data_IF_074760120269
#
_entry.id   IF_074760120269
#
_cell.length_a   1.000
_cell.length_b   1.000
_cell.length_c   1.000
_cell.angle_alpha   90.00
_cell.angle_beta   90.00
_cell.angle_gamma   90.00
#
_symmetry.space_group_name_H-M   'P 1'
#
loop_
_entity.id
_entity.type
_entity.pdbx_description
1 polymer ?
#
# COMPACT_ATOMS: atom_id res chain seq x y z
N UNK A 1 4.86 -9.39 -26.09
CA UNK A 1 5.60 -10.38 -25.86
C UNK A 1 6.21 -10.44 -24.35
N UNK A 2 5.97 -11.54 -23.48
CA UNK A 2 6.40 -11.74 -22.39
C UNK A 2 7.92 -11.78 -22.34
N UNK A 3 8.49 -11.26 -22.12
CA UNK A 3 10.03 -11.02 -21.84
C UNK A 3 10.60 -11.17 -20.18
N UNK A 4 11.13 -12.25 -20.44
CA UNK A 4 11.68 -12.13 -18.59
C UNK A 4 12.62 -11.20 -18.56
N UNK A 5 13.05 -10.30 -19.81
CA UNK A 5 13.71 -9.32 -19.38
C UNK A 5 13.97 -8.67 -18.26
N UNK A 6 12.71 -8.08 -18.03
CA UNK A 6 12.40 -7.32 -16.86
C UNK A 6 12.55 -8.24 -15.55
N UNK A 7 12.28 -9.46 -15.14
CA UNK A 7 12.20 -9.86 -14.67
C UNK A 7 14.06 -10.64 -13.46
N UNK A 8 14.45 -10.41 -15.05
CA UNK A 8 16.06 -11.31 -15.16
C UNK A 8 16.69 -10.04 -14.54
N UNK A 9 16.47 -8.87 -15.13
CA UNK A 9 17.29 -7.62 -14.92
C UNK A 9 16.53 -7.38 -13.52
N UNK A 10 15.69 -7.35 -12.69
CA UNK A 10 15.24 -7.01 -11.44
C UNK A 10 16.37 -8.38 -10.50
N UNK A 11 16.27 -9.38 -10.89
CA UNK A 11 17.04 -10.76 -10.48
C UNK A 11 18.01 -10.92 -10.54
N UNK A 12 18.77 -10.44 -11.88
CA UNK A 12 20.20 -9.98 -11.76
C UNK A 12 20.84 -8.49 -11.54
N UNK A 13 19.74 -7.69 -10.97
CA UNK A 13 20.12 -5.82 -10.53
C UNK A 13 20.71 -5.17 -11.58
N UNK A 14 20.31 -5.49 -13.15
CA UNK A 14 20.88 -4.86 -13.55
C UNK A 14 19.58 -3.48 -14.23
N UNK A 15 19.35 -3.13 -12.76
CA UNK A 15 18.51 -1.37 -13.30
C UNK A 15 19.59 -0.40 -13.40
N UNK A 16 19.09 0.65 -13.53
CA UNK A 16 19.95 2.19 -13.55
C UNK A 16 20.06 2.52 -11.98
N UNK A 17 20.53 3.34 -11.77
CA UNK A 17 21.43 3.85 -10.26
C UNK A 17 19.80 4.94 -10.26
N UNK A 18 19.31 4.18 -8.75
CA UNK A 18 17.94 4.48 -8.44
C UNK A 18 18.31 5.44 -6.76
N UNK A 19 17.03 6.45 -6.26
CA UNK A 19 17.11 7.06 -4.86
C UNK A 19 16.11 6.76 -5.00
N UNK A 20 15.62 6.53 -3.34
CA UNK A 20 14.29 6.79 -2.47
C UNK A 20 14.03 8.10 -1.88
N UNK A 21 13.21 8.69 -2.38
CA UNK A 21 12.60 10.15 -0.76
C UNK A 21 12.22 8.89 -0.14
N UNK A 22 11.90 9.89 1.11
CA UNK A 22 10.89 9.69 2.42
C UNK A 22 10.79 10.45 3.49
N UNK A 23 9.23 10.44 3.67
CA UNK A 23 9.19 11.39 4.93
C UNK A 23 10.22 11.22 6.35
N UNK A 24 11.04 12.50 6.52
CA UNK A 24 11.77 12.37 7.36
C UNK A 24 11.54 11.54 8.73
N UNK A 25 12.54 10.83 9.22
CA UNK A 25 12.39 9.73 10.16
C UNK A 25 11.64 8.47 9.66
N UNK A 26 11.52 8.34 8.55
CA UNK A 26 11.54 7.15 7.95
C UNK A 26 12.51 6.80 6.81
N UNK A 27 13.88 7.01 6.90
CA UNK A 27 14.94 6.32 6.15
C UNK A 27 15.00 5.30 5.80
N UNK A 28 14.56 4.27 7.19
CA UNK A 28 15.10 2.69 7.16
C UNK A 28 13.52 1.74 6.87
N UNK A 29 12.87 2.45 6.14
CA UNK A 29 11.12 1.93 6.44
C UNK A 29 11.15 0.42 5.50
N UNK A 30 11.58 1.00 4.20
CA UNK A 30 11.98 -0.22 3.48
C UNK A 30 12.61 -1.36 4.18
N UNK A 31 13.97 -0.78 4.74
CA UNK A 31 14.80 -1.88 5.19
C UNK A 31 14.11 -2.75 6.25
N UNK A 32 13.57 -2.04 6.85
CA UNK A 32 12.63 -2.86 8.03
C UNK A 32 11.65 -3.40 7.82
N UNK A 33 10.87 -3.12 6.68
CA UNK A 33 10.13 -4.04 6.05
C UNK A 33 8.58 -4.12 6.89
N UNK A 34 7.83 -5.11 6.66
CA UNK A 34 6.92 -5.79 7.38
C UNK A 34 7.27 -6.81 8.65
N UNK A 35 8.34 -7.09 8.87
CA UNK A 35 9.25 -7.99 9.94
C UNK A 35 8.68 -9.27 9.96
N UNK A 36 8.28 -9.51 8.56
CA UNK A 36 7.98 -11.01 8.71
C UNK A 36 8.94 -12.21 8.17
N UNK A 37 9.11 -12.83 8.83
CA UNK A 37 10.51 -13.94 9.32
C UNK A 37 9.91 -14.75 8.24
N UNK A 38 10.96 -14.97 6.89
CA UNK A 38 10.64 -16.50 6.42
C UNK A 38 10.93 -17.63 7.06
N UNK A 39 11.91 -17.72 7.76
CA UNK A 39 12.43 -18.78 8.79
C UNK A 39 12.16 -18.11 10.25
N UNK A 40 11.25 -18.83 10.81
CA UNK A 40 11.15 -17.92 12.25
C UNK A 40 12.16 -17.88 13.19
N UNK A 41 12.53 -19.54 13.44
CA UNK A 41 13.47 -19.71 13.95
C UNK A 41 15.27 -19.59 14.07
N UNK A 42 15.18 -18.89 13.17
CA UNK A 42 17.01 -19.06 12.40
C UNK A 42 17.76 -17.73 12.95
N UNK A 43 18.26 -17.99 13.86
CA UNK A 43 18.85 -16.97 14.45
C UNK A 43 20.21 -15.56 13.65
N UNK A 44 20.40 -16.33 12.32
CA UNK A 44 20.93 -15.35 11.44
C UNK A 44 19.78 -14.98 10.27
N UNK A 45 19.28 -13.94 10.10
CA UNK A 45 18.46 -13.21 9.11
C UNK A 45 19.82 -12.92 8.29
N UNK A 46 19.38 -13.25 6.61
CA UNK A 46 19.79 -12.77 5.92
C UNK A 46 19.05 -11.93 5.06
N UNK A 47 19.17 -10.35 5.12
CA UNK A 47 18.18 -9.71 4.30
C UNK A 47 18.94 -9.38 3.28
N UNK A 48 17.61 -9.31 1.77
CA UNK A 48 18.08 -8.99 0.70
C UNK A 48 18.55 -7.24 0.74
N UNK A 49 19.14 -7.12 0.07
CA UNK A 49 19.80 -6.30 -0.36
C UNK A 49 18.52 -4.91 -1.09
N UNK A 50 18.46 -3.48 -0.78
CA UNK A 50 17.41 -2.52 -1.70
C UNK A 50 17.79 -2.62 -3.09
N UNK A 51 17.09 -2.01 -3.75
CA UNK A 51 16.43 -1.75 -5.10
C UNK A 51 17.63 -0.32 -5.89
N UNK A 52 17.75 0.42 -3.93
CA UNK A 52 17.71 2.07 -4.03
C UNK A 52 19.15 1.61 -3.69
N UNK A 53 19.96 3.10 -3.82
CA UNK A 53 21.34 3.35 -3.51
C UNK A 53 21.07 4.05 -2.24
N UNK A 54 20.67 4.59 -2.38
CA UNK A 54 20.50 6.16 -1.18
C UNK A 54 19.03 6.64 -0.84
N UNK A 55 18.68 6.69 0.06
CA UNK A 55 17.83 7.52 0.69
C UNK A 55 18.05 9.02 1.03
N UNK A 56 16.84 9.85 0.76
CA UNK A 56 16.87 11.22 0.85
C UNK A 56 15.54 11.68 1.77
N UNK A 57 15.81 11.74 2.94
CA UNK A 57 14.59 12.34 4.27
C UNK A 57 14.05 13.61 3.87
N UNK A 58 12.74 13.78 3.26
CA UNK A 58 11.72 14.86 3.04
C UNK A 58 11.29 15.85 4.17
N UNK A 59 11.81 16.42 4.83
CA UNK A 59 11.68 17.41 5.98
C UNK A 59 9.72 17.80 5.61
N UNK A 60 9.01 17.34 6.02
CA UNK A 60 7.46 17.14 5.71
C UNK A 60 6.23 15.70 6.49
N UNK A 61 5.54 16.65 7.20
CA UNK A 61 4.62 15.93 7.71
C UNK A 61 3.24 16.20 7.40
N UNK A 62 2.23 15.37 7.12
CA UNK A 62 0.99 15.58 7.00
C UNK A 62 0.57 14.59 7.38
N UNK A 63 -0.96 14.75 8.53
CA UNK A 63 -1.81 13.92 9.56
C UNK A 63 -3.21 14.09 9.35
N UNK A 64 -3.77 12.62 9.57
CA UNK A 64 -5.06 12.79 9.53
C UNK A 64 -5.44 13.53 10.71
N UNK A 65 -6.19 14.69 10.53
CA UNK A 65 -7.20 15.53 11.77
C UNK A 65 -7.91 14.60 12.72
N UNK A 66 -8.04 14.37 13.67
CA UNK A 66 -9.25 13.32 14.56
C UNK A 66 -9.83 14.71 15.66
N UNK A 67 -10.88 14.03 15.62
CA UNK A 67 -11.48 15.61 16.34
C UNK A 67 -11.69 14.99 17.42
N UNK A 68 -10.89 13.43 18.04
CA UNK A 68 -10.66 13.18 19.09
C UNK A 68 -9.07 13.24 19.70
N UNK A 69 -8.53 14.40 19.06
CA UNK A 69 -7.25 14.62 19.65
C UNK A 69 -6.91 15.94 19.29
N UNK A 70 -6.81 17.22 20.87
CA UNK A 70 -6.59 18.37 20.67
C UNK A 70 -5.20 18.26 21.33
N UNK A 71 -4.21 19.22 20.19
CA UNK A 71 -2.77 19.70 20.87
C UNK A 71 -2.85 20.98 21.06
N UNK A 72 -2.02 21.89 21.47
CA UNK A 72 -2.07 23.18 21.81
C UNK A 72 -1.50 23.68 20.45
N UNK A 73 -1.19 22.90 19.15
CA UNK A 73 -0.68 23.71 18.42
C UNK A 73 -2.04 24.20 17.08
N UNK A 74 -1.79 25.13 16.27
CA UNK A 74 -2.43 25.64 15.41
C UNK A 74 -1.92 24.58 14.06
N UNK A 75 -2.62 23.87 13.78
CA UNK A 75 -1.81 23.15 12.36
C UNK A 75 -2.71 23.88 11.10
N UNK A 76 -2.04 24.25 10.17
CA UNK A 76 -2.80 24.47 8.65
C UNK A 76 -3.82 23.12 8.16
N UNK A 77 -4.77 23.38 8.32
CA UNK A 77 -5.65 22.30 7.56
C UNK A 77 -6.42 22.47 6.24
N UNK A 78 -6.00 21.18 5.54
CA UNK A 78 -6.24 21.06 3.88
C UNK A 78 -7.56 20.11 3.86
N UNK A 79 -8.38 20.40 2.66
CA UNK A 79 -9.06 18.61 2.52
C UNK A 79 -7.85 18.01 1.76
N UNK A 80 -8.87 16.84 1.35
CA UNK A 80 -7.82 15.75 0.93
C UNK A 80 -8.90 15.24 0.07
N UNK A 81 -7.99 14.56 -0.79
CA UNK A 81 -8.62 14.13 -2.23
C UNK A 81 -10.08 12.86 -1.82
N UNK A 82 -10.23 12.60 -0.44
CA UNK A 82 -11.18 11.74 0.27
C UNK A 82 -12.02 12.74 1.00
N UNK A 83 -11.98 13.81 0.97
CA UNK A 83 -12.76 14.82 1.77
C UNK A 83 -12.17 14.90 2.86
N UNK A 84 -11.63 13.97 3.62
CA UNK A 84 -11.03 14.27 5.04
C UNK A 84 -9.96 15.21 5.54
N UNK A 85 -10.33 15.64 6.34
CA UNK A 85 -9.48 16.72 7.15
C UNK A 85 -7.90 16.31 7.48
N UNK A 86 -7.03 17.33 6.66
CA UNK A 86 -5.73 16.29 6.82
C UNK A 86 -5.07 18.07 7.80
N UNK A 87 -3.61 17.92 8.96
CA UNK A 87 -2.95 18.41 9.23
C UNK A 87 -1.86 18.91 8.43
N UNK A 88 -1.23 19.77 8.37
CA UNK A 88 -0.11 19.90 7.68
C UNK A 88 0.78 20.41 8.93
N UNK A 89 1.78 19.38 9.65
CA UNK A 89 2.21 19.65 10.65
C UNK A 89 3.88 20.02 10.53
N UNK A 90 4.27 19.67 9.43
CA UNK A 90 5.55 20.35 8.52
C UNK A 90 5.66 20.45 7.14
N UNK A 91 5.20 21.26 6.50
CA UNK A 91 4.80 21.96 5.16
C UNK A 91 6.48 21.57 4.67
N UNK A 92 6.54 21.06 3.33
CA UNK A 92 7.69 20.49 2.60
C UNK A 92 8.76 21.62 2.13
N UNK A 93 10.22 21.25 2.98
CA UNK A 93 11.47 22.60 2.65
C UNK A 93 11.72 21.65 1.34
N UNK A 94 11.24 22.86 0.21
CA UNK A 94 11.77 22.40 -1.23
C UNK A 94 12.84 23.16 -1.00
N UNK A 95 13.77 24.25 -0.14
CA UNK A 95 14.62 24.27 -0.90
C UNK A 95 16.17 23.52 -0.21
N UNK A 96 15.67 22.87 1.02
CA UNK A 96 16.29 21.66 1.52
C UNK A 96 16.41 20.44 0.32
N UNK A 97 15.32 20.26 0.14
CA UNK A 97 15.23 19.13 -0.59
C UNK A 97 15.72 19.14 -2.13
N UNK A 98 15.94 20.58 -2.52
CA UNK A 98 16.58 20.66 -3.74
C UNK A 98 17.98 20.46 -3.68
N UNK A 99 18.51 20.88 -2.76
CA UNK A 99 19.92 21.31 -2.28
C UNK A 99 20.43 19.27 -1.60
N UNK A 100 19.88 18.54 -1.42
CA UNK A 100 19.90 16.70 -1.74
C UNK A 100 19.96 16.29 -2.87
N UNK A 101 18.19 16.28 -3.55
CA UNK A 101 18.62 16.42 -5.04
C UNK A 101 19.62 16.80 -5.78
N UNK A 102 20.36 18.15 -5.93
CA UNK A 102 21.27 18.35 -6.53
C UNK A 102 22.66 17.17 -6.19
N UNK A 103 22.44 16.77 -4.62
CA UNK A 103 23.87 15.91 -4.59
C UNK A 103 23.76 14.71 -5.17
N UNK A 104 22.87 14.20 -5.36
CA UNK A 104 22.43 13.23 -6.04
C UNK A 104 22.60 12.94 -7.14
N UNK A 105 21.95 13.73 -8.05
CA UNK A 105 22.28 14.03 -9.27
C UNK A 105 23.53 13.84 -9.58
N UNK A 106 24.46 14.78 -8.82
CA UNK A 106 26.24 15.06 -9.03
C UNK A 106 27.04 13.83 -8.95
N UNK A 107 25.88 12.50 -7.84
CA UNK A 107 26.81 11.05 -7.67
C UNK A 107 26.30 10.52 -9.28
N UNK A 108 25.67 10.92 -9.89
CA UNK A 108 25.16 10.22 -11.15
C UNK A 108 23.82 9.02 -10.92
N UNK A 109 23.13 9.68 -10.05
CA UNK A 109 21.55 8.59 -9.72
C UNK A 109 20.79 9.57 -10.47
N UNK A 110 19.93 9.17 -11.68
CA UNK A 110 18.94 9.78 -12.50
C UNK A 110 17.66 9.38 -12.30
N UNK A 111 17.29 7.74 -11.59
CA UNK A 111 16.34 7.56 -11.13
C UNK A 111 15.76 8.06 -9.82
N UNK A 112 14.32 7.92 -9.84
CA UNK A 112 14.54 8.51 -8.05
C UNK A 112 13.01 7.83 -7.55
N UNK A 113 12.06 7.56 -6.83
CA UNK A 113 11.13 6.46 -6.37
C UNK A 113 10.84 8.44 -5.10
N UNK A 114 9.40 8.46 -4.93
CA UNK A 114 9.22 9.02 -4.11
C UNK A 114 8.16 8.23 -3.09
N UNK A 115 8.27 8.15 -1.88
CA UNK A 115 7.57 7.19 -1.03
C UNK A 115 7.16 8.02 0.74
N UNK A 116 6.29 9.08 0.78
CA UNK A 116 5.61 9.84 1.65
C UNK A 116 4.33 8.91 2.56
N UNK A 117 4.18 9.51 3.55
CA UNK A 117 3.61 9.34 4.69
C UNK A 117 1.95 10.04 4.10
N UNK A 118 1.08 9.20 4.28
CA UNK A 118 -0.20 9.63 3.70
C UNK A 118 0.06 10.25 2.29
N UNK A 119 0.56 9.88 1.31
CA UNK A 119 0.66 10.62 0.15
C UNK A 119 -0.58 10.03 -0.66
N UNK A 120 -1.29 8.77 -0.16
CA UNK A 120 -2.23 8.45 -0.89
C UNK A 120 -4.21 9.36 -0.74
N UNK A 121 -3.81 9.89 0.26
CA UNK A 121 -4.74 11.25 1.01
C UNK A 121 -4.26 12.54 0.08
N UNK A 122 -2.88 12.86 0.45
CA UNK A 122 -2.57 13.43 0.29
C UNK A 122 -1.31 13.99 -0.44
N UNK A 123 -1.97 13.49 -1.90
CA UNK A 123 -0.34 13.64 -3.02
C UNK A 123 0.05 14.99 -3.07
N UNK A 124 -0.47 16.13 -2.64
CA UNK A 124 0.08 17.28 -2.99
C UNK A 124 1.76 17.52 -2.69
N UNK A 125 2.72 16.99 -1.67
CA UNK A 125 3.67 16.89 -1.01
C UNK A 125 4.34 16.01 -1.92
N UNK A 126 4.10 15.03 -2.68
CA UNK A 126 4.67 14.09 -3.62
C UNK A 126 4.87 14.91 -5.14
N UNK A 127 3.91 15.55 -5.03
CA UNK A 127 4.04 16.38 -6.81
C UNK A 127 5.03 17.48 -6.60
N UNK A 128 4.90 17.77 -5.49
CA UNK A 128 5.81 18.94 -5.15
C UNK A 128 7.56 18.82 -4.75
N UNK A 129 7.47 17.45 -4.43
CA UNK A 129 8.81 16.68 -4.99
C UNK A 129 9.15 16.16 -6.42
N UNK A 130 8.10 16.00 -7.12
CA UNK A 130 8.48 15.76 -8.43
C UNK A 130 8.73 16.95 -9.28
N UNK A 131 8.18 17.92 -8.73
CA UNK A 131 8.20 19.48 -9.58
C UNK A 131 10.18 19.74 -9.55
N UNK A 132 10.65 19.59 -7.92
CA UNK A 132 11.70 20.09 -7.77
C UNK A 132 12.61 18.63 -8.39
N UNK A 133 12.38 18.00 -8.40
CA UNK A 133 12.99 16.99 -8.88
C UNK A 133 13.21 16.76 -10.44
N UNK A 134 12.03 17.20 -11.22
CA UNK A 134 12.51 17.75 -13.06
C UNK A 134 13.17 18.85 -12.75
N UNK A 135 13.33 19.75 -12.16
CA UNK A 135 13.81 21.07 -12.11
C UNK A 135 15.33 20.60 -11.99
N UNK A 136 15.68 19.72 -11.11
CA UNK A 136 17.37 19.40 -11.13
C UNK A 136 17.43 18.42 -11.87
N UNK A 137 16.44 17.46 -13.11
CA UNK A 137 16.76 17.15 -14.55
C UNK A 137 17.32 15.53 -13.81
N UNK A 138 16.30 15.03 -12.58
CA UNK A 138 15.79 13.62 -12.93
C UNK A 138 14.91 13.16 -14.27
N UNK A 139 15.17 12.41 -14.86
CA UNK A 139 14.94 11.82 -16.04
C UNK A 139 13.49 10.61 -15.31
N UNK A 140 13.46 9.85 -14.40
CA UNK A 140 12.38 8.70 -14.40
C UNK A 140 12.42 9.31 -12.98
N UNK A 141 10.90 9.68 -12.90
CA UNK A 141 10.33 9.64 -11.36
C UNK A 141 9.81 9.01 -11.40
N UNK A 142 8.97 8.49 -9.76
CA UNK A 142 7.74 7.67 -9.24
C UNK A 142 7.51 8.05 -8.53
N UNK A 143 6.02 8.83 -8.12
CA UNK A 143 5.39 8.97 -7.13
C UNK A 143 4.34 7.88 -6.46
N UNK A 144 4.57 7.02 -5.18
CA UNK A 144 3.95 6.31 -4.63
C UNK A 144 2.40 6.58 -4.97
N UNK A 145 2.08 7.59 -4.84
CA UNK A 145 0.79 8.11 -4.87
C UNK A 145 -0.22 7.71 -6.07
N UNK A 146 0.71 8.08 -7.07
CA UNK A 146 0.32 7.81 -8.42
C UNK A 146 0.79 6.44 -8.93
N UNK A 147 1.54 5.28 -8.34
CA UNK A 147 2.08 3.83 -9.11
C UNK A 147 0.68 3.20 -7.73
N UNK A 148 0.70 3.10 -6.96
CA UNK A 148 -0.65 2.53 -6.11
C UNK A 148 -0.74 3.09 -4.57
N UNK A 149 -1.70 4.27 -4.58
CA UNK A 149 -2.61 4.99 -4.03
C UNK A 149 -3.16 3.34 -2.65
N UNK A 150 -2.39 3.30 -1.73
CA UNK A 150 -2.85 2.14 -0.72
C UNK A 150 -2.09 3.22 0.87
N UNK A 151 -2.85 2.80 1.65
CA UNK A 151 -2.62 3.21 3.09
C UNK A 151 -1.00 2.57 3.42
N UNK A 152 -0.84 1.98 3.25
CA UNK A 152 0.19 1.01 3.55
C UNK A 152 1.73 1.02 2.88
N UNK A 153 2.49 1.76 3.35
CA UNK A 153 3.78 2.86 3.20
C UNK A 153 4.60 1.92 2.51
N UNK A 154 4.84 0.48 2.94
CA UNK A 154 5.90 -0.16 3.00
C UNK A 154 5.37 -0.99 1.81
N UNK A 155 4.11 -1.65 1.32
CA UNK A 155 3.74 -2.01 0.63
C UNK A 155 3.41 -1.35 -0.84
N UNK A 156 3.55 -0.02 -0.78
CA UNK A 156 3.29 0.85 -1.39
C UNK A 156 4.69 0.98 -2.05
N UNK A 157 6.13 1.08 -1.21
CA UNK A 157 7.11 1.30 -2.04
C UNK A 157 7.80 0.20 -2.18
N UNK A 158 7.11 -1.42 -1.87
CA UNK A 158 7.40 -2.52 -2.77
C UNK A 158 6.63 -2.77 -4.11
N UNK A 159 6.28 -2.02 -4.61
CA UNK A 159 5.67 -1.92 -6.06
C UNK A 159 6.68 -2.58 -7.39
N UNK A 160 6.42 -4.02 -6.93
CA UNK A 160 7.80 -4.97 -7.92
C UNK A 160 7.31 -6.57 -7.92
N UNK A 161 6.56 -6.94 -6.99
CA UNK A 161 6.41 -8.30 -7.19
C UNK A 161 5.31 -9.29 -6.48
N UNK A 162 4.64 -8.55 -6.17
CA UNK A 162 3.33 -9.39 -5.13
C UNK A 162 1.75 -9.22 -5.87
N UNK A 163 1.54 -10.80 -6.11
CA UNK A 163 0.00 -10.45 -6.35
C UNK A 163 -0.76 -9.90 -5.65
N UNK A 164 -1.80 -8.68 -6.60
CA UNK A 164 -2.60 -7.77 -6.39
C UNK A 164 -4.26 -8.37 -6.55
N UNK A 165 -4.80 -7.84 -6.06
CA UNK A 165 -5.97 -7.59 -6.29
C UNK A 165 -7.34 -8.08 -7.24
N UNK A 166 -6.04 -7.14 -8.70
CA UNK A 166 -6.64 -7.22 -9.69
C UNK A 166 -6.19 -8.71 -10.07
N UNK A 167 -5.12 -9.17 -9.99
CA UNK A 167 -4.67 -10.86 -10.21
C UNK A 167 -5.84 -11.87 -9.66
N UNK A 168 -6.12 -11.50 -8.10
CA UNK A 168 -7.12 -12.60 -8.00
C UNK A 168 -8.35 -12.69 -8.48
N UNK A 169 -8.66 -11.36 -8.82
CA UNK A 169 -10.32 -11.27 -9.43
C UNK A 169 -9.83 -11.71 -11.15
N UNK A 170 -8.66 -11.35 -11.90
CA UNK A 170 -8.99 -12.26 -13.15
C UNK A 170 -8.77 -13.63 -12.97
N UNK A 171 -7.68 -14.16 -11.92
CA UNK A 171 -7.79 -15.87 -11.91
C UNK A 171 -9.14 -16.70 -11.53
N UNK A 172 -10.13 -15.83 -11.02
CA UNK A 172 -11.55 -16.08 -10.44
C UNK A 172 -12.16 -15.78 -11.78
N UNK A 173 -11.75 -15.48 -12.75
CA UNK A 173 -13.03 -14.86 -14.09
C UNK A 173 -13.66 -13.32 -13.59
N UNK A 174 -13.78 -13.00 -12.90
CA UNK A 174 -14.69 -11.97 -12.58
C UNK A 174 -14.31 -10.63 -13.23
N UNK A 175 -13.00 -10.64 -14.10
CA UNK A 175 -12.14 -9.93 -14.96
C UNK A 175 -12.42 -10.02 -16.24
N UNK A 176 -13.01 -9.74 -17.16
CA UNK A 176 -12.95 -10.36 -18.60
C UNK A 176 -11.87 -9.28 -19.46
N UNK A 177 -10.74 -10.13 -19.68
CA UNK A 177 -9.46 -9.18 -20.30
C UNK A 177 -10.21 -8.71 -21.59
N UNK A 178 -11.07 -9.28 -22.38
CA UNK A 178 -11.50 -8.56 -23.90
C UNK A 178 -11.62 -7.25 -23.31
N UNK A 179 -12.57 -6.83 -21.87
CA UNK A 179 -12.98 -5.12 -21.73
C UNK A 179 -11.96 -4.81 -20.90
N UNK A 180 -11.04 -5.35 -20.73
CA UNK A 180 -9.92 -4.45 -20.09
C UNK A 180 -8.98 -3.41 -20.98
N UNK A 181 -8.76 -2.08 -20.80
CA UNK A 181 -8.14 -1.52 -21.70
C UNK A 181 -6.47 -2.09 -21.94
N UNK A 182 -6.32 -2.25 -22.73
CA UNK A 182 -4.75 -3.26 -23.43
C UNK A 182 -3.66 -1.79 -22.72
N UNK A 183 -3.89 -1.58 -21.32
CA UNK A 183 -2.28 -0.42 -21.22
C UNK A 183 -1.25 -1.26 -20.48
N UNK A 184 -1.41 -2.61 -20.75
CA UNK A 184 -0.09 -3.29 -19.78
C UNK A 184 1.17 -3.09 -21.41
N UNK A 185 2.20 -3.97 -20.37
CA UNK A 185 3.46 -4.06 -21.14
C UNK A 185 4.46 -3.04 -22.06
N UNK A 186 5.24 -3.15 -22.35
CA UNK A 186 6.36 -2.26 -22.83
C UNK A 186 5.68 -0.79 -23.68
N UNK A 187 5.12 -1.79 -24.67
CA UNK A 187 4.08 -0.28 -25.16
C UNK A 187 2.67 0.13 -25.22
N UNK A 188 2.25 -0.28 -23.87
CA UNK A 188 1.10 0.12 -23.47
C UNK A 188 0.10 -0.45 -23.92
N UNK A 189 0.17 -1.59 -24.72
CA UNK A 189 -0.78 -2.21 -25.64
C UNK A 189 -1.50 -3.53 -25.44
N UNK A 190 -0.66 -4.33 -24.80
CA UNK A 190 -0.95 -5.20 -24.27
C UNK A 190 -2.78 -5.51 -22.86
N UNK A 191 -3.05 -6.43 -23.41
CA UNK A 191 -4.47 -6.99 -22.10
C UNK A 191 -3.37 -7.52 -21.44
N UNK A 192 -4.56 -8.27 -20.21
CA UNK A 192 -3.92 -8.51 -18.53
C UNK A 192 -3.76 -9.72 -19.08
N UNK A 193 -2.53 -10.55 -18.53
CA UNK A 193 -1.81 -11.87 -18.79
C UNK A 193 -2.53 -12.60 -17.87
N UNK A 194 -3.27 -13.25 -17.75
CA UNK A 194 -4.13 -14.67 -17.37
C UNK A 194 -3.08 -15.68 -16.52
N UNK A 195 -2.00 -16.34 -17.76
CA UNK A 195 -0.89 -17.18 -17.47
C UNK A 195 0.19 -16.59 -16.26
N UNK A 196 0.23 -15.44 -16.22
CA UNK A 196 1.56 -15.44 -15.90
C UNK A 196 0.63 -15.27 -13.87
N UNK A 197 -0.10 -14.69 -14.27
CA UNK A 197 -0.92 -13.92 -12.79
C UNK A 197 -1.79 -15.66 -11.86
N UNK A 198 -2.22 -16.58 -12.95
CA UNK A 198 -2.11 -18.50 -12.50
C UNK A 198 -0.73 -18.41 -11.72
N UNK A 199 0.05 -18.43 -12.85
CA UNK A 199 1.50 -18.92 -12.35
C UNK A 199 1.58 -18.60 -10.90
N UNK A 200 1.99 -17.04 -10.89
CA UNK A 200 2.20 -16.70 -9.44
C UNK A 200 1.46 -17.71 -8.00
N UNK A 201 -0.10 -17.34 -9.01
CA UNK A 201 -1.11 -17.72 -7.73
C UNK A 201 -0.89 -19.77 -7.39
N UNK A 202 -0.11 -20.08 -7.98
CA UNK A 202 0.19 -21.41 -7.95
C UNK A 202 1.22 -21.76 -7.32
N UNK A 203 2.16 -20.53 -7.19
CA UNK A 203 3.46 -20.27 -6.48
C UNK A 203 3.07 -20.31 -4.92
N UNK A 204 2.13 -19.52 -4.68
CA UNK A 204 1.30 -19.13 -3.49
C UNK A 204 0.74 -19.93 -2.95
N UNK A 205 -0.55 -20.94 -4.07
CA UNK A 205 -0.90 -22.11 -3.34
C UNK A 205 0.16 -23.36 -2.70
N UNK A 206 1.39 -23.06 -3.36
CA UNK A 206 2.03 -24.13 -2.60
C UNK A 206 2.36 -23.89 -1.23
N UNK A 207 2.55 -22.61 -1.34
CA UNK A 207 3.19 -22.10 -0.08
C UNK A 207 2.17 -22.47 1.16
N UNK A 208 0.72 -21.94 0.67
CA UNK A 208 -0.18 -22.05 1.81
C UNK A 208 -1.00 -23.22 2.49
N UNK A 209 -0.85 -23.83 1.12
CA UNK A 209 -1.26 -25.55 1.32
C UNK A 209 0.02 -26.12 2.37
N UNK A 210 1.36 -26.00 1.76
CA UNK A 210 2.39 -26.89 2.67
C UNK A 210 1.67 -26.05 4.41
N UNK A 211 1.48 -25.00 4.61
CA UNK A 211 1.21 -24.66 5.88
C UNK A 211 0.18 -25.22 6.50
N UNK A 212 -1.09 -25.14 5.65
CA UNK A 212 -2.19 -25.93 6.17
C UNK A 212 -2.18 -27.24 6.26
N UNK A 213 -1.38 -28.24 5.34
CA UNK A 213 -1.46 -29.37 5.88
C UNK A 213 -0.27 -29.62 7.03
N UNK A 214 0.68 -28.90 7.57
CA UNK A 214 1.39 -29.05 9.02
C UNK A 214 0.27 -28.71 10.19
N UNK A 215 -0.47 -27.75 9.86
CA UNK A 215 -1.80 -27.69 10.66
C UNK A 215 -3.17 -28.66 10.83
N UNK A 216 -2.88 -29.54 9.95
CA UNK A 216 -4.05 -30.36 9.72
C UNK A 216 -4.92 -29.67 9.64
N UNK A 217 -5.29 -28.64 8.57
CA UNK A 217 -6.23 -28.35 7.42
C UNK A 217 -6.23 -29.02 5.82
N UNK A 218 -7.39 -28.82 5.61
CA UNK A 218 -7.42 -29.48 4.19
C UNK A 218 -7.07 -28.29 2.97
N UNK A 219 -5.94 -29.49 2.26
CA UNK A 219 -5.48 -28.25 1.08
C UNK A 219 -6.84 -27.21 0.46
N UNK A 220 -6.55 -25.83 0.15
CA UNK A 220 -7.37 -25.21 -0.89
C UNK A 220 -6.55 -24.93 -2.32
N UNK A 221 -7.73 -24.94 -3.06
CA UNK A 221 -7.80 -25.07 -4.81
C UNK A 221 -7.06 -23.59 -4.90
N UNK A 222 -6.71 -23.30 -5.99
CA UNK A 222 -6.36 -21.94 -6.75
C UNK A 222 -7.64 -20.69 -6.58
N UNK A 223 -8.41 -21.20 -6.89
CA UNK A 223 -9.75 -20.23 -6.68
C UNK A 223 -9.76 -19.93 -4.97
N UNK A 224 -9.96 -21.01 -4.26
CA UNK A 224 -10.31 -20.61 -2.77
C UNK A 224 -9.32 -19.76 -2.23
N UNK A 225 -7.75 -19.55 -3.07
CA UNK A 225 -6.84 -18.64 -2.19
C UNK A 225 -7.12 -17.24 -2.94
N UNK A 226 -7.42 -17.28 -4.34
CA UNK A 226 -7.73 -16.08 -4.93
C UNK A 226 -8.55 -15.32 -4.21
N UNK A 227 -9.84 -16.09 -3.83
CA UNK A 227 -11.19 -15.65 -3.00
C UNK A 227 -10.70 -15.34 -1.78
N UNK A 228 -9.63 -16.10 -1.33
CA UNK A 228 -9.03 -15.41 0.43
C UNK A 228 -8.70 -14.22 0.24
N UNK A 229 -7.89 -14.04 -0.79
CA UNK A 229 -7.48 -12.39 -0.91
C UNK A 229 -8.45 -11.55 -1.02
N UNK A 230 -9.51 -11.71 -1.97
CA UNK A 230 -10.72 -10.82 -1.95
C UNK A 230 -11.75 -10.95 -0.99
N UNK A 231 -11.72 -11.69 0.32
CA UNK A 231 -12.34 -11.83 1.26
C UNK A 231 -11.50 -11.15 2.46
N UNK A 232 -10.52 -11.45 2.47
CA UNK A 232 -9.52 -10.34 2.93
C UNK A 232 -9.66 -8.92 3.07
N UNK A 233 -9.56 -8.45 1.71
CA UNK A 233 -9.27 -7.13 1.12
C UNK A 233 -10.84 -6.25 1.43
N UNK A 234 -12.38 -7.63 1.03
CA UNK A 234 -13.47 -6.68 1.12
C UNK A 234 -13.64 -6.80 3.26
N UNK A 235 -13.35 -7.34 3.89
CA UNK A 235 -13.28 -7.77 5.15
C UNK A 235 -12.54 -5.87 5.85
N UNK A 236 -11.27 -5.48 5.11
CA UNK A 236 -10.38 -4.47 5.23
C UNK A 236 -11.13 -3.19 4.79
N UNK A 237 -12.24 -3.21 3.87
CA UNK A 237 -12.74 -1.99 3.22
C UNK A 237 -13.77 -1.92 4.44
N UNK A 238 -14.52 -3.45 4.33
CA UNK A 238 -15.66 -2.99 5.49
C UNK A 238 -15.91 -2.52 6.90
N UNK A 239 -14.69 -3.45 7.57
CA UNK A 239 -14.08 -2.92 9.12
C UNK A 239 -14.50 -1.07 8.78
N UNK A 240 -13.83 -0.19 8.35
CA UNK A 240 -13.96 1.41 8.46
C UNK A 240 -15.37 1.88 8.41
N UNK A 241 -15.88 1.34 7.13
CA UNK A 241 -17.32 1.45 6.35
C UNK A 241 -17.96 1.41 7.88
N UNK A 242 -18.25 -0.03 8.65
CA UNK A 242 -19.06 -0.45 9.44
C UNK A 242 -18.67 0.95 10.93
N UNK A 243 -17.22 1.24 11.37
CA UNK A 243 -16.84 1.45 12.12
C UNK A 243 -18.03 3.02 12.24
N UNK A 244 -17.42 3.74 10.86
CA UNK A 244 -18.31 4.77 10.83
C UNK A 244 -19.77 4.96 10.55
N UNK A 245 -20.22 3.60 10.23
CA UNK A 245 -22.17 4.11 10.40
C UNK A 245 -22.45 3.55 11.80
N UNK A 246 -21.67 2.47 12.60
CA UNK A 246 -22.11 2.58 14.11
C UNK A 246 -21.43 3.91 14.77
N UNK A 247 -20.64 4.25 14.57
CA UNK A 247 -19.89 5.53 15.10
C UNK A 247 -21.11 6.98 14.86
N UNK A 248 -22.05 6.99 13.85
CA UNK A 248 -22.45 7.63 13.18
C UNK A 248 -24.39 6.81 13.94
N UNK A 249 -24.60 6.17 13.73
CA UNK A 249 -26.14 5.90 14.50
C UNK A 249 -26.02 5.61 16.14
N UNK A 250 -24.69 5.09 16.45
CA UNK A 250 -24.88 5.19 18.40
C UNK A 250 -23.95 5.87 19.17
N UNK A 251 -23.42 6.92 18.12
CA UNK A 251 -22.52 8.29 18.83
C UNK A 251 -21.63 7.55 19.85
N UNK A 252 -20.76 6.23 19.78
CA UNK A 252 -19.64 5.58 20.47
C UNK A 252 -18.71 5.36 19.24
N UNK A 253 -17.66 5.35 19.63
CA UNK A 253 -16.05 4.51 18.99
C UNK A 253 -15.74 3.54 19.66
N UNK A 254 -16.11 2.29 18.68
CA UNK A 254 -15.56 1.14 19.31
C UNK A 254 -13.85 0.95 19.12
N UNK A 255 -13.56 1.63 20.04
CA UNK A 255 -11.93 1.21 20.30
C UNK A 255 -11.61 0.13 20.91
N UNK A 256 -12.15 -1.11 20.55
CA UNK A 256 -11.93 -2.37 20.83
C UNK A 256 -11.58 -2.62 22.27
N UNK A 257 -12.63 -3.21 23.43
CA UNK A 257 -12.00 -3.96 24.35
C UNK A 257 -13.54 -4.29 24.73
N UNK A 258 -13.77 -5.51 24.04
CA UNK A 258 -15.02 -6.46 24.29
C UNK A 258 -15.32 -7.41 23.52
N UNK A 259 -14.61 -8.31 23.16
CA UNK A 259 -15.12 -9.83 22.73
C UNK A 259 -15.79 -10.56 23.46
N UNK A 260 -16.58 -11.39 23.33
CA UNK A 260 -17.86 -11.63 24.46
C UNK A 260 -18.41 -11.09 25.47
N UNK A 261 -19.54 -10.53 24.96
CA UNK A 261 -20.63 -10.74 25.88
C UNK A 261 -22.04 -10.71 24.86
N UNK A 262 -22.71 -11.93 24.48
CA UNK A 262 -24.08 -11.91 23.65
C UNK A 262 -25.12 -11.04 24.11
N UNK A 263 -25.59 -10.06 23.85
CA UNK A 263 -26.64 -8.98 24.17
C UNK A 263 -27.87 -9.84 23.80
N UNK A 264 -28.83 -10.00 24.96
CA UNK A 264 -30.06 -10.71 24.40
C UNK A 264 -31.34 -9.89 23.17
N UNK A 265 -31.74 -10.79 22.49
CA UNK A 265 -32.98 -10.51 22.03
C UNK A 265 -33.79 -9.62 22.69
N UNK A 266 -34.31 -8.03 22.39
CA UNK A 266 -35.13 -7.12 22.86
C UNK A 266 -36.67 -8.10 22.18
N UNK A 267 -37.41 -8.70 22.84
CA UNK A 267 -38.81 -8.89 22.62
C UNK A 267 -39.53 -7.59 22.33
N UNK A 268 -40.02 -7.02 20.87
CA UNK A 268 -41.23 -6.10 20.73
C UNK A 268 -41.97 -6.85 20.62
N UNK A 269 -43.26 -6.78 21.63
CA UNK A 269 -44.65 -6.72 21.79
C UNK A 269 -45.13 -5.74 22.20
N UNK A 270 -45.45 -5.27 20.85
CA UNK A 270 -46.56 -3.79 21.02
C UNK A 270 -47.78 -4.55 21.37
N UNK A 271 -48.07 -4.11 22.40
CA UNK A 271 -49.54 -4.19 22.46
C UNK A 271 -50.52 -3.42 21.97
N UNK A 272 -51.21 -3.53 21.40
CA UNK A 272 -52.16 -2.68 20.13
C UNK A 272 -53.20 -2.74 20.98
N UNK A 273 -53.75 -1.56 21.15
CA UNK A 273 -54.67 -1.22 22.13
C UNK A 273 -56.18 -1.60 21.94
N UNK A 274 -57.12 -2.26 22.41
CA UNK A 274 -58.51 -1.06 23.51
C UNK A 274 -59.12 -2.15 24.24
N UNK A 275 -60.36 -1.15 24.99
CA UNK A 275 -60.32 -0.26 25.23
C UNK A 275 -60.03 0.47 27.04
#
# INVERSE_FOLDING_TARGET
>A
MASTLSTNALLERKGKRMALVVTKGFRDILIIGDQSRKELFKLELKHDENLFEEVVEADERVVLHRDDYQDDCQWPMVDSVSLEKMEIWQPLDTTALKTDLQKLYNKGIRSLAVLLLFSYIYPVHEMQVEKVAREVGFEHISLSSQVLPMIKAVSRGFTGGFLSLTDANLVLGRLLPEYFPKVFGEDRNQPLDYEACKGGFIALQREINAYMVKEGYPEKTLEEIALGFINVANETMCRPIRSLTQVARTGVSDTGSNILDPVPAFERHQKITSP
#
